data_IF_391356862024
#
_entry.id   IF_391356862024
#
_cell.length_a   1.000
_cell.length_b   1.000
_cell.length_c   1.000
_cell.angle_alpha   90.00
_cell.angle_beta   90.00
_cell.angle_gamma   90.00
#
_symmetry.space_group_name_H-M   'P 1'
#
loop_
_entity.id
_entity.type
_entity.pdbx_description
1 polymer ?
#
# COMPACT_ATOMS: atom_id res chain seq x y z
N UNK A 1 18.76 9.74 22.82
CA UNK A 1 19.03 9.30 21.16
C UNK A 1 17.72 8.49 20.68
N UNK A 2 16.49 9.16 20.30
CA UNK A 2 15.67 8.47 19.07
C UNK A 2 16.27 7.56 18.13
N UNK A 3 16.31 6.23 18.45
CA UNK A 3 16.59 5.62 17.41
C UNK A 3 15.26 5.76 16.25
N UNK A 4 15.89 6.13 14.91
CA UNK A 4 14.76 6.27 14.05
C UNK A 4 15.11 4.63 13.72
N UNK A 5 13.83 4.06 13.63
CA UNK A 5 13.82 2.60 13.55
C UNK A 5 13.70 2.83 11.65
N UNK A 6 14.27 2.30 11.10
CA UNK A 6 14.12 2.63 9.29
C UNK A 6 13.04 1.85 9.15
N UNK A 7 12.55 2.37 8.40
CA UNK A 7 11.81 2.07 7.32
C UNK A 7 11.88 0.56 6.56
N UNK A 8 11.12 -0.49 6.39
CA UNK A 8 10.78 -1.91 6.03
C UNK A 8 9.68 -1.55 4.65
N UNK A 9 10.54 -2.13 3.89
CA UNK A 9 9.93 -2.63 2.47
C UNK A 9 9.48 -3.95 1.58
N UNK A 10 7.76 -4.09 1.10
CA UNK A 10 8.34 -5.38 0.65
C UNK A 10 8.28 -4.97 -0.83
N UNK A 11 8.47 -5.75 -1.74
CA UNK A 11 7.75 -5.61 -3.09
C UNK A 11 7.81 -7.61 -3.68
N UNK A 12 6.31 -7.16 -4.90
CA UNK A 12 5.68 -8.37 -5.48
C UNK A 12 5.65 -8.55 -7.02
N UNK A 13 5.93 -9.38 -7.82
CA UNK A 13 5.65 -9.55 -9.21
C UNK A 13 4.78 -10.38 -9.55
N UNK A 14 3.93 -10.39 -10.24
CA UNK A 14 3.09 -11.39 -10.54
C UNK A 14 2.39 -11.51 -11.91
N UNK A 15 2.18 -12.09 -13.20
CA UNK A 15 1.80 -11.81 -14.27
C UNK A 15 0.32 -11.15 -14.42
N UNK A 16 -0.26 -10.16 -15.28
CA UNK A 16 -0.69 -9.57 -15.10
C UNK A 16 -2.10 -10.39 -16.21
N UNK A 17 -3.22 -9.72 -16.36
CA UNK A 17 -4.44 -10.42 -16.73
C UNK A 17 -3.91 -10.88 -18.36
N UNK A 18 -3.45 -9.73 -18.87
CA UNK A 18 -3.29 -9.59 -20.38
C UNK A 18 -1.53 -9.91 -20.84
N UNK A 19 -1.84 -10.14 -21.91
CA UNK A 19 -0.23 -10.78 -22.61
C UNK A 19 0.59 -9.84 -21.92
N UNK A 20 1.66 -10.06 -21.69
CA UNK A 20 2.92 -9.24 -21.52
C UNK A 20 3.03 -8.25 -20.26
N UNK A 21 1.58 -8.28 -19.53
CA UNK A 21 1.46 -7.22 -18.25
C UNK A 21 2.07 -8.01 -17.43
N UNK A 22 1.90 -7.19 -16.25
CA UNK A 22 3.06 -8.01 -15.21
C UNK A 22 2.32 -6.73 -14.00
N UNK A 23 2.00 -7.32 -12.77
CA UNK A 23 1.50 -6.83 -11.73
C UNK A 23 2.84 -6.77 -11.03
N UNK A 24 2.53 -5.03 -10.31
CA UNK A 24 4.05 -5.00 -9.51
C UNK A 24 3.19 -4.63 -8.38
N UNK A 25 3.78 -4.84 -7.41
CA UNK A 25 3.35 -3.60 -5.83
C UNK A 25 4.61 -3.73 -5.39
N UNK A 26 4.81 -2.61 -4.10
CA UNK A 26 5.27 -2.21 -3.12
C UNK A 26 4.67 -1.89 -1.69
N UNK A 27 4.70 -2.61 -0.25
CA UNK A 27 4.07 -2.13 0.67
C UNK A 27 5.54 -1.46 1.25
N UNK A 28 5.53 0.08 2.11
CA UNK A 28 6.18 0.27 2.86
C UNK A 28 5.57 0.49 4.37
N UNK A 29 6.27 -0.08 5.59
CA UNK A 29 5.99 0.02 6.61
C UNK A 29 7.22 0.81 7.46
N UNK A 30 6.49 1.81 8.11
CA UNK A 30 7.71 2.99 8.58
C UNK A 30 6.81 3.34 10.35
N UNK A 31 7.38 3.81 11.06
CA UNK A 31 6.98 4.17 12.31
C UNK A 31 7.13 6.04 12.58
N UNK A 32 5.98 6.80 13.00
CA UNK A 32 6.03 7.90 13.28
C UNK A 32 5.54 8.05 14.63
N UNK A 33 6.28 9.03 15.25
CA UNK A 33 5.41 9.11 16.41
C UNK A 33 5.20 10.72 16.65
N UNK A 34 3.76 10.53 16.93
CA UNK A 34 2.87 11.54 16.94
C UNK A 34 2.67 12.12 18.86
N UNK A 35 3.31 12.97 19.52
CA UNK A 35 3.37 13.55 20.66
C UNK A 35 3.92 11.86 21.76
N UNK A 36 2.84 11.33 22.41
CA UNK A 36 3.73 9.81 22.47
C UNK A 36 3.10 8.89 22.54
N UNK A 37 2.40 8.61 21.06
CA UNK A 37 2.27 7.57 20.51
C UNK A 37 2.45 7.36 19.16
N UNK A 38 3.10 6.25 19.18
CA UNK A 38 3.52 5.40 18.13
C UNK A 38 2.44 5.04 17.08
N UNK A 39 2.55 5.08 15.79
CA UNK A 39 1.65 4.87 14.82
C UNK A 39 2.60 4.13 13.70
N UNK A 40 1.82 3.35 12.82
CA UNK A 40 2.53 2.67 11.82
C UNK A 40 2.27 3.38 10.72
N UNK A 41 2.68 3.72 9.75
CA UNK A 41 2.35 4.00 8.64
C UNK A 41 1.84 2.91 7.83
N UNK A 42 1.51 2.32 6.65
CA UNK A 42 1.43 1.60 5.58
C UNK A 42 1.36 2.31 4.56
N UNK A 43 2.40 2.44 3.42
CA UNK A 43 2.28 3.06 2.16
C UNK A 43 2.10 1.75 1.45
N UNK A 44 1.07 1.73 0.81
CA UNK A 44 0.69 0.57 -0.91
C UNK A 44 0.97 1.30 -1.91
N UNK A 45 1.71 0.86 -2.88
CA UNK A 45 1.77 1.29 -4.22
C UNK A 45 1.78 0.39 -5.05
N UNK A 46 1.19 0.81 -6.29
CA UNK A 46 0.95 -0.10 -7.52
C UNK A 46 1.92 0.11 -8.45
N UNK A 47 3.06 -0.89 -9.26
CA UNK A 47 4.07 -0.33 -9.84
C UNK A 47 3.89 -0.80 -10.99
N UNK A 48 2.73 -1.35 -11.55
CA UNK A 48 2.20 -2.16 -12.61
C UNK A 48 2.51 -1.35 -13.72
N UNK A 49 3.34 -2.11 -14.78
CA UNK A 49 3.21 -1.42 -15.89
C UNK A 49 2.50 -1.14 -17.31
N UNK A 50 1.46 -1.29 -16.86
CA UNK A 50 0.52 -1.57 -18.01
C UNK A 50 -1.32 -0.41 -17.58
N UNK A 51 -2.08 0.08 -18.24
CA UNK A 51 -3.65 1.01 -17.72
C UNK A 51 -4.22 -0.95 -17.46
N UNK A 52 -4.81 -0.40 -15.99
CA UNK A 52 -5.83 -1.40 -15.99
C UNK A 52 -6.99 -1.83 -16.52
N UNK A 53 -7.02 -3.01 -17.32
CA UNK A 53 -8.41 -3.15 -18.32
C UNK A 53 -9.60 -4.26 -17.25
N UNK A 54 -9.52 -5.20 -16.16
CA UNK A 54 -10.14 -5.62 -15.53
C UNK A 54 -9.53 -6.06 -14.22
N UNK A 55 -10.36 -6.65 -13.18
CA UNK A 55 -10.59 -6.30 -11.81
C UNK A 55 -9.23 -6.63 -11.14
N UNK A 56 -8.91 -7.76 -11.82
CA UNK A 56 -7.27 -8.64 -11.19
C UNK A 56 -6.06 -7.64 -11.17
N UNK A 57 -6.36 -6.74 -12.38
CA UNK A 57 -5.55 -5.46 -12.57
C UNK A 57 -5.36 -4.55 -11.24
N UNK A 58 -6.47 -4.50 -10.43
CA UNK A 58 -6.66 -3.50 -9.44
C UNK A 58 -5.89 -3.45 -7.71
N UNK A 59 -4.97 -2.96 -7.38
CA UNK A 59 -4.20 -3.58 -6.41
C UNK A 59 -5.15 -3.07 -5.11
N UNK A 60 -6.15 -4.07 -4.53
CA UNK A 60 -6.71 -3.55 -3.52
C UNK A 60 -6.68 -4.07 -2.64
N UNK A 61 -5.24 -4.28 -1.79
CA UNK A 61 -5.09 -4.77 -0.42
C UNK A 61 -3.42 -5.47 -0.43
N UNK A 62 -3.04 -5.62 0.70
CA UNK A 62 -1.88 -6.15 1.02
C UNK A 62 -2.09 -6.70 2.45
N UNK A 63 -2.03 -8.11 2.98
CA UNK A 63 -1.88 -8.57 3.99
C UNK A 63 -0.91 -9.06 4.84
N UNK A 64 -0.58 -9.12 6.29
CA UNK A 64 0.49 -9.43 6.33
C UNK A 64 0.46 -9.87 7.74
N UNK A 65 1.44 -10.61 8.24
CA UNK A 65 1.76 -11.01 9.93
C UNK A 65 2.57 -10.00 10.86
N UNK A 66 1.48 -9.66 12.20
CA UNK A 66 2.39 -9.28 12.57
C UNK A 66 2.05 -9.92 14.28
N UNK A 67 3.67 -9.95 14.89
CA UNK A 67 3.68 -11.03 16.17
C UNK A 67 2.63 -10.52 17.26
N UNK A 68 2.34 -11.67 18.00
CA UNK A 68 1.13 -11.45 19.02
C UNK A 68 -0.40 -10.76 18.27
N UNK A 69 -0.36 -10.76 17.07
CA UNK A 69 -1.66 -10.08 16.45
C UNK A 69 -2.33 -8.80 17.44
N UNK A 70 -1.40 -7.65 17.25
CA UNK A 70 -2.21 -6.52 18.13
C UNK A 70 -2.93 -5.88 17.32
N UNK A 71 -4.25 -5.63 18.05
CA UNK A 71 -5.80 -4.68 17.01
C UNK A 71 -5.01 -3.08 17.47
N UNK A 72 -4.76 -3.02 16.39
CA UNK A 72 -4.44 -1.31 15.93
C UNK A 72 -5.11 -0.62 15.97
N UNK A 73 -5.44 0.53 15.99
CA UNK A 73 -6.44 1.79 16.12
C UNK A 73 -6.27 1.88 14.71
N UNK A 74 -7.57 2.47 13.94
CA UNK A 74 -7.57 3.12 12.60
C UNK A 74 -7.60 4.57 12.68
N UNK A 75 -6.12 5.36 12.17
CA UNK A 75 -6.34 6.78 12.28
C UNK A 75 -7.14 7.64 10.98
N UNK A 76 -6.15 6.98 9.91
CA UNK A 76 -6.10 7.70 8.42
C UNK A 76 -5.93 6.72 7.69
N UNK A 77 -6.68 7.30 6.20
CA UNK A 77 -6.23 7.15 5.04
C UNK A 77 -6.05 8.14 3.87
N UNK A 78 -5.00 7.91 3.55
CA UNK A 78 -4.87 9.57 2.59
C UNK A 78 -4.30 9.23 1.67
N UNK A 79 -4.38 9.65 0.50
CA UNK A 79 -3.36 9.87 -0.49
C UNK A 79 -2.19 10.51 -0.90
N UNK A 80 -1.21 9.75 -0.94
CA UNK A 80 0.48 9.48 -1.11
C UNK A 80 0.84 10.63 -1.85
N UNK A 81 1.84 11.47 -1.86
CA UNK A 81 2.31 12.89 -2.64
C UNK A 81 2.58 12.20 -3.88
N UNK A 82 1.97 13.13 -4.98
CA UNK A 82 1.86 12.91 -6.40
C UNK A 82 0.69 11.94 -6.51
N UNK A 83 -0.07 11.34 -5.55
CA UNK A 83 -1.09 10.38 -6.04
C UNK A 83 -2.23 11.32 -6.33
N UNK A 84 -3.34 10.89 -6.92
CA UNK A 84 -4.48 11.33 -7.72
C UNK A 84 -5.64 10.44 -7.33
N UNK A 85 -7.27 10.87 -7.52
CA UNK A 85 -8.69 10.05 -7.79
C UNK A 85 -8.64 10.05 -8.91
N UNK A 86 -8.86 9.09 -9.52
CA UNK A 86 -9.16 9.09 -11.18
C UNK A 86 -10.29 8.05 -11.48
N UNK A 87 -11.39 8.51 -12.36
CA UNK A 87 -12.61 7.82 -12.76
C UNK A 87 -12.80 7.36 -14.50
N UNK A 88 -12.60 6.40 -14.91
CA UNK A 88 -12.64 6.57 -16.72
C UNK A 88 -11.63 7.19 -17.19
N UNK A 89 -10.53 7.58 -16.55
CA UNK A 89 -9.53 8.55 -17.90
C UNK A 89 -9.82 10.50 -16.62
N UNK A 90 -10.79 10.21 -16.01
CA UNK A 90 -10.30 11.70 -15.56
C UNK A 90 -10.50 11.68 -14.25
N UNK A 91 -9.38 12.84 -13.58
CA UNK A 91 -8.85 13.47 -12.50
C UNK A 91 -10.17 13.75 -11.30
N UNK A 92 -10.42 12.69 -10.06
CA UNK A 92 -11.34 13.31 -9.27
C UNK A 92 -10.68 14.51 -8.22
N UNK A 93 -11.44 15.08 -8.21
CA UNK A 93 -11.34 16.17 -6.54
C UNK A 93 -11.57 15.19 -5.56
N UNK A 94 -10.27 14.96 -4.46
CA UNK A 94 -10.32 14.60 -3.57
C UNK A 94 -9.50 15.30 -1.34
N UNK A 95 -11.22 15.93 -1.77
CA UNK A 95 -10.89 16.77 -0.58
C UNK A 95 -9.83 16.72 0.75
N UNK A 96 -8.56 17.50 0.62
CA UNK A 96 -7.74 16.88 1.94
C UNK A 96 -7.00 15.61 1.57
N UNK A 97 -7.25 15.41 0.37
CA UNK A 97 -6.65 13.56 0.12
C UNK A 97 -7.07 12.62 0.17
N UNK A 98 -8.31 12.95 1.40
CA UNK A 98 -8.75 11.90 2.46
C UNK A 98 -9.69 10.86 1.41
N UNK A 99 -9.16 9.75 1.75
CA UNK A 99 -9.99 8.69 1.07
C UNK A 99 -9.69 7.11 2.15
N UNK A 100 -9.68 7.59 3.35
CA UNK A 100 -10.03 6.56 4.70
C UNK A 100 -11.12 5.63 4.54
N UNK A 101 -12.33 6.26 4.12
CA UNK A 101 -13.33 5.64 3.96
C UNK A 101 -13.68 4.35 2.75
N UNK A 102 -13.01 4.71 2.31
CA UNK A 102 -12.37 3.12 1.22
C UNK A 102 -11.60 2.11 1.18
N UNK A 103 -11.05 2.14 2.70
CA UNK A 103 -10.07 1.44 3.11
C UNK A 103 -10.57 0.87 4.38
N UNK A 104 -10.34 -0.65 4.44
CA UNK A 104 -10.85 -1.13 5.59
C UNK A 104 -8.97 -1.81 6.45
N UNK A 105 -8.86 -1.74 7.30
CA UNK A 105 -8.02 -2.74 8.54
C UNK A 105 -8.31 -3.98 9.28
N UNK A 106 -8.02 -4.92 9.45
CA UNK A 106 -8.69 -6.19 10.56
C UNK A 106 -7.40 -6.34 10.66
N UNK A 107 -7.26 -6.92 12.55
CA UNK A 107 -6.53 -7.97 12.50
C UNK A 107 -7.15 -8.91 13.07
N UNK A 108 -6.51 -10.32 13.67
CA UNK A 108 -7.89 -11.89 13.53
C UNK A 108 -7.72 -12.33 12.91
N UNK A 109 -7.15 -11.59 11.51
CA UNK A 109 -8.14 -12.75 10.24
C UNK A 109 -7.48 -14.16 9.94
N UNK A 110 -7.87 -14.83 9.59
CA UNK A 110 -7.85 -16.73 9.39
C UNK A 110 -8.45 -16.83 7.74
N UNK A 111 -7.57 -17.86 7.19
CA UNK A 111 -7.82 -18.08 6.04
C UNK A 111 -7.21 -17.15 5.20
N UNK A 112 -6.66 -16.58 5.42
CA UNK A 112 -5.91 -15.40 4.43
C UNK A 112 -4.64 -15.98 3.48
N UNK A 113 -3.31 -15.15 2.55
CA UNK A 113 -2.73 -15.55 1.93
C UNK A 113 -1.24 -15.91 2.58
N UNK A 114 -0.59 -16.98 2.87
CA UNK A 114 0.25 -17.13 4.17
C UNK A 114 -0.40 -16.92 5.33
N UNK A 115 -1.35 -17.62 5.83
CA UNK A 115 -1.92 -17.52 7.45
C UNK A 115 -1.32 -16.05 8.05
N UNK A 116 -1.24 -15.15 6.77
CA UNK A 116 -1.59 -13.51 7.54
C UNK A 116 -2.39 -13.42 8.42
N UNK A 117 -1.65 -12.64 9.73
CA UNK A 117 -2.86 -12.19 10.99
C UNK A 117 -3.94 -10.78 10.63
N UNK A 118 -3.33 -10.24 9.88
CA UNK A 118 -3.70 -8.79 9.83
C UNK A 118 -3.60 -8.24 7.98
N UNK A 119 -4.12 -6.85 7.81
CA UNK A 119 -4.43 -6.61 6.91
C UNK A 119 -4.90 -5.45 6.10
N UNK A 120 -5.26 -4.82 5.05
CA UNK A 120 -5.75 -3.31 4.59
C UNK A 120 -5.76 -3.61 3.25
N UNK A 121 -7.02 -3.27 3.02
CA UNK A 121 -8.03 -3.36 2.28
C UNK A 121 -9.02 -2.51 1.74
N UNK A 122 -9.01 -2.06 0.15
CA UNK A 122 -10.23 -1.54 -0.36
C UNK A 122 -11.19 -2.61 -0.90
N UNK A 123 -10.95 -3.32 -0.56
CA UNK A 123 -11.82 -4.80 -1.49
C UNK A 123 -12.54 -5.78 -0.05
N UNK A 124 -13.51 -6.19 0.20
CA UNK A 124 -13.94 -6.86 1.38
C UNK A 124 -13.16 -8.09 1.29
N UNK A 125 -13.10 -8.70 0.17
CA UNK A 125 -12.77 -10.35 0.17
C UNK A 125 -13.22 -11.52 0.90
N UNK A 126 -15.00 -11.13 0.87
CA UNK A 126 -16.11 -11.58 1.42
C UNK A 126 -15.61 -13.28 2.18
N UNK A 127 -15.60 -13.55 3.33
CA UNK A 127 -16.19 -12.06 4.30
C UNK A 127 -14.98 -11.39 5.27
N UNK A 128 -13.61 -11.22 4.55
CA UNK A 128 -12.32 -10.90 5.21
C UNK A 128 -13.12 -9.40 6.04
N UNK A 129 -13.49 -8.73 5.20
CA UNK A 129 -13.56 -7.14 5.92
C UNK A 129 -14.71 -6.67 5.53
N UNK A 130 -15.34 -5.59 6.72
CA UNK A 130 -16.56 -5.85 6.21
C UNK A 130 -16.84 -4.01 6.84
N UNK A 131 -18.00 -3.46 6.90
CA UNK A 131 -18.13 -1.95 7.03
C UNK A 131 -17.87 -1.23 8.42
N UNK A 132 -17.74 -1.82 9.08
CA UNK A 132 -16.87 -1.88 10.79
C UNK A 132 -15.16 -1.50 10.82
N UNK A 133 -14.83 -2.21 9.40
CA UNK A 133 -13.39 -2.08 9.36
C UNK A 133 -13.26 -1.13 9.03
N UNK A 134 -13.59 -0.04 8.35
CA UNK A 134 -13.10 1.21 7.55
C UNK A 134 -12.14 1.95 8.19
N UNK A 135 -11.73 2.71 7.66
CA UNK A 135 -10.72 3.56 8.36
C UNK A 135 -11.34 5.08 8.67
N UNK A 136 -11.40 6.01 9.15
CA UNK A 136 -12.44 7.42 9.34
C UNK A 136 -12.06 7.83 8.89
N UNK A 137 -13.07 9.11 7.90
CA UNK A 137 -12.55 9.91 7.10
C UNK A 137 -13.66 9.82 5.64
N UNK A 138 -13.57 10.62 4.52
CA UNK A 138 -14.40 10.29 3.38
C UNK A 138 -14.11 9.21 2.32
N UNK A 139 -14.66 8.54 1.86
CA UNK A 139 -14.33 7.73 0.38
C UNK A 139 -13.77 8.23 -0.37
N UNK A 140 -13.20 7.78 -1.56
CA UNK A 140 -12.73 8.70 -2.38
C UNK A 140 -14.00 8.80 -3.24
N UNK A 141 -14.05 10.16 -3.66
CA UNK A 141 -15.03 10.58 -4.76
C UNK A 141 -15.80 9.34 -5.51
N UNK A 142 -17.13 9.68 -5.23
CA UNK A 142 -17.86 8.30 -7.00
C UNK A 142 -17.87 6.96 -6.26
N UNK A 143 -17.07 6.44 -5.02
CA UNK A 143 -17.07 5.66 -4.31
C UNK A 143 -18.24 5.22 -3.17
N UNK A 144 -18.49 4.16 -3.22
CA UNK A 144 -19.79 3.74 -2.60
C UNK A 144 -19.80 2.82 -1.84
N UNK A 145 -20.21 2.19 -0.89
CA UNK A 145 -20.38 0.62 -0.20
C UNK A 145 -19.16 0.00 0.42
N UNK A 146 -17.84 0.55 0.53
CA UNK A 146 -16.70 0.09 0.72
C UNK A 146 -16.88 -0.64 2.05
N UNK A 147 -16.58 -1.51 1.94
CA UNK A 147 -14.97 -2.57 1.05
C UNK A 147 -15.68 -3.80 0.65
N UNK A 148 -16.53 -3.59 -0.97
CA UNK A 148 -17.49 -3.96 -1.33
C UNK A 148 -16.52 -4.99 -2.84
N UNK A 149 -15.94 -4.60 -3.43
CA UNK A 149 -15.08 -4.48 -4.45
C UNK A 149 -14.32 -4.09 -5.24
N UNK A 150 -13.47 -3.44 -6.42
CA UNK A 150 -12.45 -2.69 -6.82
C UNK A 150 -12.31 -1.29 -6.77
N UNK A 151 -13.70 -0.72 -6.21
CA UNK A 151 -13.98 1.04 -6.06
C UNK A 151 -12.65 1.16 -4.55
N UNK A 152 -12.14 2.28 -4.96
CA UNK A 152 -11.13 3.05 -4.18
C UNK A 152 -9.68 2.35 -4.27
N UNK A 153 -9.67 0.86 -4.83
CA UNK A 153 -8.10 0.55 -5.12
C UNK A 153 -7.63 1.40 -6.15
N UNK A 154 -5.84 0.66 -6.35
CA UNK A 154 -4.70 1.45 -6.85
C UNK A 154 -4.31 1.07 -8.03
N UNK A 155 -4.30 2.24 -9.15
CA UNK A 155 -4.11 1.64 -10.58
C UNK A 155 -2.88 1.92 -10.57
N UNK A 156 -2.38 2.19 -11.92
CA UNK A 156 -0.79 2.16 -12.14
C UNK A 156 -0.43 3.43 -12.22
N UNK A 157 0.75 4.02 -12.05
CA UNK A 157 1.37 5.50 -12.81
C UNK A 157 1.36 5.35 -14.37
N UNK A 158 1.04 4.33 -14.89
CA UNK A 158 0.87 4.29 -16.88
C UNK A 158 -0.21 4.72 -17.22
N UNK A 159 -1.29 4.65 -16.26
CA UNK A 159 -2.90 4.96 -16.47
C UNK A 159 -3.08 6.17 -17.65
N UNK A 160 -3.14 6.27 -18.66
CA UNK A 160 -2.92 7.25 -19.34
C UNK A 160 -4.20 8.23 -19.90
N UNK A 161 -5.17 7.96 -18.15
CA UNK A 161 -5.98 9.02 -18.39
C UNK A 161 -7.47 8.89 -19.61
N UNK A 162 -7.21 7.48 -20.34
CA UNK A 162 -8.51 7.08 -21.13
C UNK A 162 -9.17 5.79 -20.81
N UNK A 163 -10.54 6.15 -21.32
CA UNK A 163 -11.89 5.65 -20.47
C UNK A 163 -11.62 3.93 -20.60
N UNK A 164 -11.48 3.48 -18.81
CA UNK A 164 -11.51 2.21 -18.68
C UNK A 164 -12.38 1.08 -19.37
N UNK A 165 -12.28 -0.18 -19.61
CA UNK A 165 -13.13 -1.21 -20.02
C UNK A 165 -13.49 -2.37 -19.05
N UNK A 166 -14.49 -2.98 -19.28
CA UNK A 166 -15.01 -4.00 -18.74
C UNK A 166 -15.20 -3.55 -17.25
N UNK A 167 -15.19 -4.99 -16.31
CA UNK A 167 -15.36 -4.73 -15.18
C UNK A 167 -14.85 -3.40 -13.80
N UNK A 168 -13.89 -2.60 -14.80
CA UNK A 168 -13.16 -1.73 -13.97
C UNK A 168 -13.74 0.08 -14.80
N UNK A 169 -14.62 -0.19 -15.48
CA UNK A 169 -15.57 1.03 -16.32
C UNK A 169 -16.53 1.72 -15.10
N UNK A 170 -16.40 2.65 -14.72
CA UNK A 170 -17.66 3.88 -13.58
C UNK A 170 -17.13 3.38 -12.21
N UNK A 171 -15.95 3.20 -11.79
CA UNK A 171 -15.33 2.98 -10.51
C UNK A 171 -14.44 3.87 -10.30
N UNK A 172 -13.83 4.75 -9.21
CA UNK A 172 -13.35 5.49 -8.97
C UNK A 172 -11.90 4.41 -7.84
N UNK A 173 -10.97 5.37 -8.68
CA UNK A 173 -9.73 4.05 -8.38
C UNK A 173 -8.87 5.64 -7.56
N UNK A 174 -7.80 5.06 -6.60
CA UNK A 174 -6.42 6.14 -6.60
C UNK A 174 -5.42 5.59 -7.52
N UNK A 175 -4.80 6.71 -8.65
CA UNK A 175 -3.76 6.35 -9.10
C UNK A 175 -2.10 6.38 -8.35
N UNK A 176 -2.03 5.77 -8.10
CA UNK A 176 -0.15 4.89 -7.50
C UNK A 176 -0.58 4.88 -6.08
N UNK A 177 -0.50 5.62 -5.14
CA UNK A 177 -0.25 5.09 -3.86
C UNK A 177 -1.50 5.79 -3.23
N UNK A 178 -1.16 4.77 -1.89
CA UNK A 178 -2.14 5.55 -0.59
C UNK A 178 -1.38 5.04 0.73
N UNK A 179 -1.81 5.84 1.80
CA UNK A 179 -0.59 5.92 3.09
C UNK A 179 -2.14 5.49 4.17
N UNK A 180 -1.72 4.65 4.63
CA UNK A 180 -3.07 4.39 5.94
C UNK A 180 -2.00 4.36 6.94
N UNK A 181 -2.65 5.17 8.11
CA UNK A 181 -2.37 5.46 9.59
C UNK A 181 -2.55 4.26 10.57
N UNK A 182 -2.42 3.35 10.91
CA UNK A 182 -2.44 2.43 12.15
C UNK A 182 -1.85 2.55 13.56
N UNK A 183 -2.75 3.26 14.61
CA UNK A 183 -2.00 3.74 15.97
C UNK A 183 -2.26 2.77 16.89
N UNK A 184 -1.88 2.95 18.15
CA UNK A 184 -1.95 1.75 19.33
C UNK A 184 -0.97 0.62 19.03
N UNK A 185 0.37 1.06 18.10
CA UNK A 185 1.39 0.58 18.30
C UNK A 185 1.93 0.07 19.29
N UNK A 186 1.98 -1.06 19.63
CA UNK A 186 2.75 -2.13 21.30
C UNK A 186 4.05 -1.72 21.30
N UNK A 187 4.79 -1.00 22.19
CA UNK A 187 5.95 -0.81 23.00
C UNK A 187 7.24 -1.74 22.42
N UNK A 188 6.87 -3.32 22.23
CA UNK A 188 7.20 -4.12 21.75
C UNK A 188 7.33 -4.62 20.22
N UNK A 189 6.61 -3.66 19.60
CA UNK A 189 6.54 -4.53 17.98
C UNK A 189 8.13 -3.33 17.53
N UNK A 190 8.51 -3.95 16.23
CA UNK A 190 9.09 -3.76 15.58
C UNK A 190 8.73 -4.31 14.43
N UNK A 191 10.11 -3.66 13.25
CA UNK A 191 9.42 -3.39 11.86
C UNK A 191 9.99 -4.78 11.42
N UNK A 192 11.38 -5.03 11.82
CA UNK A 192 11.54 -6.64 11.55
C UNK A 192 10.74 -7.38 12.00
N UNK A 193 9.74 -7.21 12.41
CA UNK A 193 8.95 -8.93 13.47
C UNK A 193 7.47 -9.32 11.17
N UNK A 194 7.35 -7.56 10.82
CA UNK A 194 6.57 -8.30 10.20
C UNK A 194 6.83 -9.17 8.29
N UNK A 195 5.99 -9.98 8.89
CA UNK A 195 6.73 -10.92 7.55
C UNK A 195 5.03 -11.66 7.10
N UNK A 196 4.88 -12.72 6.20
CA UNK A 196 3.79 -13.14 5.36
C UNK A 196 3.08 -12.30 4.76
N UNK A 197 3.74 -11.09 4.28
CA UNK A 197 3.15 -10.18 3.01
C UNK A 197 2.94 -10.89 1.88
N UNK A 198 1.66 -9.94 1.79
CA UNK A 198 1.23 -10.76 0.14
C UNK A 198 0.58 -9.44 -0.29
N UNK A 199 0.43 -9.36 -1.64
CA UNK A 199 -0.15 -8.22 -2.35
C UNK A 199 -1.89 -8.93 -3.00
N UNK A 200 -3.08 -8.36 -2.55
CA UNK A 200 -4.26 -8.07 -3.26
C UNK A 200 -4.86 -7.79 -4.24
N UNK A 201 -4.87 -8.13 -5.11
CA UNK A 201 -5.47 -7.56 -6.70
C UNK A 201 -6.91 -8.21 -7.10
N UNK A 202 -7.75 -7.44 -7.89
CA UNK A 202 -9.32 -7.32 -7.85
C UNK A 202 -9.71 -7.50 -6.44
N UNK A 203 -10.45 -8.48 -6.24
CA UNK A 203 -11.77 -8.44 -5.32
C UNK A 203 -12.14 -9.83 -4.94
N UNK A 204 -11.75 -10.81 -5.69
CA UNK A 204 -11.49 -12.29 -4.82
C UNK A 204 -10.00 -12.66 -3.92
N UNK A 205 -10.46 -13.48 -2.76
CA UNK A 205 -9.14 -14.04 -2.42
C UNK A 205 -7.94 -14.69 -2.66
N UNK A 206 -8.20 -15.07 -4.34
CA UNK A 206 -7.54 -16.03 -4.47
C UNK A 206 -6.32 -15.52 -5.94
N UNK A 207 -6.51 -14.17 -6.07
CA UNK A 207 -5.96 -13.02 -6.81
C UNK A 207 -4.96 -12.33 -6.09
N UNK A 208 -4.06 -12.90 -5.50
CA UNK A 208 -3.18 -12.62 -4.49
C UNK A 208 -1.44 -13.33 -4.90
N UNK A 209 -0.36 -12.80 -4.99
CA UNK A 209 0.94 -13.05 -5.05
C UNK A 209 1.98 -13.00 -3.62
N UNK A 210 2.91 -13.42 -3.18
CA UNK A 210 3.82 -12.99 -1.93
C UNK A 210 4.35 -12.01 -2.82
N UNK A 211 5.02 -11.68 -1.40
CA UNK A 211 5.81 -10.16 -1.84
C UNK A 211 7.54 -10.77 -1.21
N UNK A 212 8.51 -10.15 -1.33
CA UNK A 212 9.53 -10.34 -0.64
C UNK A 212 10.21 -9.01 -0.02
N UNK A 213 11.29 -8.86 1.33
CA UNK A 213 12.03 -8.14 1.82
C UNK A 213 12.40 -7.47 0.74
N UNK A 214 12.36 -6.05 0.56
CA UNK A 214 13.71 -5.32 -0.54
C UNK A 214 14.98 -5.11 0.75
N UNK A 215 15.96 -5.48 0.76
CA UNK A 215 17.06 -5.13 0.89
C UNK A 215 17.43 -3.47 1.30
N UNK A 216 17.65 -2.93 2.43
CA UNK A 216 17.55 -1.87 2.55
C UNK A 216 19.56 -1.54 1.90
N UNK A 217 19.65 -0.27 1.58
CA UNK A 217 20.94 0.19 1.01
C UNK A 217 21.43 0.16 2.47
N UNK A 218 22.49 -0.63 2.93
CA UNK A 218 23.21 -1.11 3.91
C UNK A 218 24.43 0.21 4.09
N UNK A 219 24.66 0.46 5.32
CA UNK A 219 25.75 1.63 5.51
C UNK A 219 26.54 1.32 4.98
N UNK A 220 27.57 0.67 4.46
CA UNK A 220 28.45 0.42 3.60
C UNK A 220 28.20 0.72 2.33
N UNK A 221 27.41 1.07 1.46
CA UNK A 221 26.88 1.62 0.46
C UNK A 221 27.46 2.93 0.43
N UNK A 222 26.43 3.77 1.41
CA UNK A 222 26.52 4.94 1.81
C UNK A 222 28.32 5.58 2.04
N UNK A 223 28.90 4.55 2.59
CA UNK A 223 30.04 4.71 3.34
C UNK A 223 31.13 4.58 2.01
N UNK A 224 30.77 4.12 0.83
CA UNK A 224 31.27 3.75 -0.42
C UNK A 224 31.11 4.96 -1.19
N UNK A 225 30.16 5.56 -1.28
CA UNK A 225 29.91 7.05 -2.11
C UNK A 225 30.27 7.86 -1.83
N UNK A 226 29.93 8.00 -0.31
CA UNK A 226 30.92 9.31 0.12
C UNK A 226 32.67 9.49 0.38
N UNK A 227 33.11 7.97 0.42
CA UNK A 227 34.33 8.40 -0.10
C UNK A 227 34.86 8.47 -1.44
N UNK A 228 34.32 8.17 -2.81
CA UNK A 228 34.39 8.17 -4.01
C UNK A 228 34.11 10.22 -3.80
N UNK A 229 33.51 10.54 -3.50
CA UNK A 229 33.25 12.21 -3.46
C UNK A 229 34.67 12.93 -3.19
N UNK A 230 34.66 12.22 -1.68
CA UNK A 230 35.70 12.86 -0.99
C UNK A 230 36.58 12.89 -1.85
N UNK A 231 37.32 12.02 -2.39
CA UNK A 231 38.84 11.59 -3.32
C UNK A 231 38.44 12.49 -4.63
N UNK A 232 37.40 12.38 -4.93
CA UNK A 232 37.35 13.20 -6.28
C UNK A 232 37.38 15.35 -6.26
N UNK A 233 36.73 15.55 -5.21
CA UNK A 233 36.92 16.68 -4.73
C UNK A 233 38.24 16.83 -4.32
N UNK A 234 39.07 16.09 -3.68
CA UNK A 234 40.70 16.31 -3.08
C UNK A 234 41.68 16.75 -4.43
N UNK A 235 41.33 15.70 -5.92
CA UNK A 235 41.92 15.95 -7.07
C UNK A 235 41.66 17.51 -7.40
N UNK A 236 40.63 17.78 -7.26
CA UNK A 236 40.46 19.05 -8.04
C UNK A 236 41.34 20.45 -7.74
N UNK A 237 42.05 20.18 -5.87
CA UNK A 237 42.71 21.23 -5.33
C UNK A 237 44.25 21.13 -5.90
N UNK A 238 44.22 20.36 -6.81
CA UNK A 238 46.22 20.28 -6.71
C UNK A 238 46.31 20.61 -8.33
#
# INVERSE_FOLDING_TARGET
MTSVNAAVSFSGTAAGNGAGQTNKATVTFDLTISGTTTNLLVTLTNLGTYKPNDPPDILTGVFFTIPGDPTLSKISGVLAAGSVGVEDGHNLTVPGGVVGGSWAYKAGLTGTPLGANEGVAAAGFNPLFGSGDLFPGAMLTGDDGAPDGIGGGLTTLVDDGSQYNGGTSGRPYIKNSVVLTLGAVPASFTLGGITNVSFAYGSAPDQTFPATAVPEPGPMVLAGVGIVFVIALGRRRR
#
